data_IF_461624764477
#
_entry.id   IF_461624764477
#
_cell.length_a   1.000
_cell.length_b   1.000
_cell.length_c   1.000
_cell.angle_alpha   90.00
_cell.angle_beta   90.00
_cell.angle_gamma   90.00
#
_symmetry.space_group_name_H-M   'P 1'
#
loop_
_entity.id
_entity.type
_entity.pdbx_description
1 polymer ?
#
# COMPACT_ATOMS: atom_id res chain seq x y z
N UNK A 1 11.59 41.90 13.31
CA UNK A 1 12.38 41.12 13.23
C UNK A 1 11.47 39.72 13.92
N UNK A 2 10.72 40.42 15.03
CA UNK A 2 9.82 39.17 15.26
C UNK A 2 8.66 38.83 14.23
N UNK A 3 8.02 39.46 13.87
CA UNK A 3 6.98 39.60 12.82
C UNK A 3 7.62 39.19 11.97
N UNK A 4 8.85 39.13 11.15
CA UNK A 4 9.58 38.32 10.00
C UNK A 4 9.83 36.90 10.36
N UNK A 5 10.10 36.37 11.07
CA UNK A 5 10.30 35.11 11.78
C UNK A 5 9.06 34.69 12.19
N UNK A 6 7.68 35.30 12.42
CA UNK A 6 6.55 34.43 12.62
C UNK A 6 5.89 34.21 11.19
N UNK A 7 6.26 35.24 10.47
CA UNK A 7 5.82 34.64 8.63
C UNK A 7 6.38 33.86 7.73
N UNK A 8 8.07 33.81 8.43
CA UNK A 8 8.99 32.88 7.38
C UNK A 8 8.61 31.35 8.29
N UNK A 9 8.13 31.22 9.56
CA UNK A 9 7.49 30.13 9.87
C UNK A 9 6.01 29.48 9.80
N UNK A 10 5.05 30.40 8.74
CA UNK A 10 3.81 30.25 8.52
C UNK A 10 4.07 29.68 6.66
N UNK A 11 5.16 30.41 6.30
CA UNK A 11 5.12 29.79 5.03
C UNK A 11 6.01 28.17 4.77
N UNK A 12 7.14 27.91 5.76
CA UNK A 12 7.54 26.75 6.00
C UNK A 12 6.75 26.05 6.22
N UNK A 13 5.31 26.05 7.25
CA UNK A 13 4.70 24.93 7.93
C UNK A 13 3.52 25.41 6.81
N UNK A 14 3.37 25.98 5.52
CA UNK A 14 2.44 26.20 4.48
C UNK A 14 3.10 24.97 3.74
N UNK A 15 4.30 24.70 3.38
CA UNK A 15 4.85 24.10 2.45
C UNK A 15 4.77 23.12 2.87
N UNK A 16 5.62 22.60 3.92
CA UNK A 16 5.19 21.64 4.72
C UNK A 16 3.47 20.18 4.58
N UNK A 17 2.29 21.38 5.19
CA UNK A 17 1.54 20.59 4.84
C UNK A 17 1.32 19.87 3.26
N UNK A 18 1.76 21.35 2.05
CA UNK A 18 1.02 20.77 0.91
C UNK A 18 2.14 19.25 0.59
N UNK A 19 3.08 19.06 1.31
CA UNK A 19 4.23 18.16 0.72
C UNK A 19 3.54 16.82 1.06
N UNK A 20 3.10 16.63 2.25
CA UNK A 20 3.32 15.72 3.36
C UNK A 20 1.34 15.62 2.67
N UNK A 21 0.33 16.50 2.36
CA UNK A 21 -0.87 16.38 1.72
C UNK A 21 -1.05 15.47 0.23
N UNK A 22 0.14 15.87 -0.44
CA UNK A 22 0.17 15.12 -1.91
C UNK A 22 1.13 13.63 -1.02
N UNK A 23 1.75 13.60 -0.41
CA UNK A 23 2.82 12.10 -0.34
C UNK A 23 1.28 11.54 0.42
N UNK A 24 0.49 11.63 1.21
CA UNK A 24 -0.52 10.73 2.27
C UNK A 24 -1.69 10.65 1.21
N UNK A 25 -1.82 11.75 0.00
CA UNK A 25 -2.88 11.16 -1.27
C UNK A 25 -2.80 10.18 -1.78
N UNK A 26 -1.45 10.60 -2.25
CA UNK A 26 -0.63 8.86 -2.85
C UNK A 26 -0.48 7.68 -1.95
N UNK A 27 0.08 7.34 -1.43
CA UNK A 27 -0.20 6.72 -0.21
C UNK A 27 -1.58 5.71 -0.16
N UNK A 28 -2.73 6.94 0.36
CA UNK A 28 -3.88 6.27 0.62
C UNK A 28 -4.40 5.47 -0.53
N UNK A 29 -4.13 6.12 -1.86
CA UNK A 29 -4.18 5.42 -3.13
C UNK A 29 -3.78 4.20 -3.18
N UNK A 30 -2.27 4.03 -2.96
CA UNK A 30 -1.60 2.77 -2.97
C UNK A 30 -2.04 1.81 -2.00
N UNK A 31 -2.33 2.23 -0.84
CA UNK A 31 -3.27 1.35 0.06
C UNK A 31 -4.58 0.47 -0.54
N UNK A 32 -4.90 1.34 -1.14
CA UNK A 32 -6.64 0.81 -1.86
C UNK A 32 -6.24 0.20 -2.92
N UNK A 33 -5.01 0.02 -3.75
CA UNK A 33 -4.45 -0.21 -4.97
C UNK A 33 -3.97 -2.02 -4.53
N UNK A 34 -3.32 -1.95 -3.22
CA UNK A 34 -3.12 -2.90 -2.68
C UNK A 34 -4.24 -3.92 -2.28
N UNK A 35 -5.18 -3.62 -1.85
CA UNK A 35 -6.51 -4.09 -1.60
C UNK A 35 -7.08 -4.71 -2.63
N UNK A 36 -7.55 -3.75 -3.69
CA UNK A 36 -7.79 -4.41 -4.28
C UNK A 36 -6.70 -5.65 -5.52
N UNK A 37 -5.93 -5.53 -5.28
CA UNK A 37 -4.68 -6.89 -5.89
C UNK A 37 -5.03 -7.80 -5.00
N UNK A 38 -5.21 -7.71 -3.75
CA UNK A 38 -4.93 -9.06 -2.81
C UNK A 38 -6.57 -9.51 -3.58
N UNK A 39 -7.49 -8.37 -3.08
CA UNK A 39 -8.86 -9.59 -3.48
C UNK A 39 -8.56 -10.15 -5.14
N UNK A 40 -8.35 -9.90 -6.22
CA UNK A 40 -7.59 -9.97 -7.71
C UNK A 40 -6.80 -11.15 -7.33
N UNK A 41 -5.90 -11.21 -6.59
CA UNK A 41 -4.76 -13.11 -6.68
C UNK A 41 -5.70 -13.92 -5.91
N UNK A 42 -6.86 -13.37 -5.09
CA UNK A 42 -7.39 -14.72 -4.32
C UNK A 42 -8.43 -15.30 -4.93
N UNK A 43 -9.07 -14.00 -5.95
CA UNK A 43 -10.11 -14.68 -7.14
C UNK A 43 -9.28 -15.50 -8.11
N UNK A 44 -7.81 -15.21 -8.38
CA UNK A 44 -6.95 -15.99 -9.66
C UNK A 44 -6.38 -17.35 -8.64
N UNK A 45 -6.23 -17.50 -7.29
CA UNK A 45 -5.95 -18.80 -6.40
C UNK A 45 -7.00 -19.55 -6.74
N UNK A 46 -8.30 -19.39 -6.52
CA UNK A 46 -9.45 -19.88 -6.37
C UNK A 46 -9.64 -20.57 -7.67
N UNK A 47 -9.92 -19.69 -8.64
CA UNK A 47 -10.09 -20.19 -9.96
C UNK A 47 -8.84 -21.34 -10.66
N UNK A 48 -8.10 -21.33 -10.06
CA UNK A 48 -6.96 -22.13 -10.25
C UNK A 48 -7.32 -23.59 -9.62
N UNK A 49 -7.63 -23.06 -8.35
CA UNK A 49 -7.71 -24.63 -7.35
C UNK A 49 -8.85 -25.08 -8.21
N UNK A 50 -9.56 -24.66 -8.54
CA UNK A 50 -11.13 -25.09 -9.21
C UNK A 50 -11.22 -25.72 -10.62
N UNK A 51 -9.21 -25.84 -11.18
CA UNK A 51 -9.49 -26.37 -12.40
C UNK A 51 -8.41 -27.11 -12.05
N UNK A 52 -9.11 -28.89 -12.60
CA UNK A 52 -7.59 -29.74 -12.62
C UNK A 52 -6.82 -29.75 -13.71
N UNK A 53 -6.45 -28.76 -14.42
CA UNK A 53 -5.44 -28.54 -15.30
C UNK A 53 -4.23 -27.64 -14.99
N UNK A 54 -4.52 -27.02 -13.57
CA UNK A 54 -4.10 -26.16 -12.99
C UNK A 54 -2.26 -26.72 -12.23
N UNK A 55 -1.35 -26.30 -13.30
CA UNK A 55 0.50 -26.80 -13.27
C UNK A 55 0.78 -26.43 -11.47
N UNK A 56 1.07 -26.59 -10.64
CA UNK A 56 1.67 -27.02 -9.78
C UNK A 56 2.08 -25.56 -9.29
N UNK A 57 3.40 -25.21 -10.44
CA UNK A 57 4.30 -24.19 -10.46
C UNK A 57 3.49 -22.60 -10.52
N UNK A 58 2.31 -22.53 -11.14
CA UNK A 58 1.41 -21.44 -11.25
C UNK A 58 0.88 -21.25 -10.13
N UNK A 59 0.33 -22.29 -9.46
CA UNK A 59 -0.78 -22.73 -8.24
C UNK A 59 0.55 -21.75 -6.77
N UNK A 60 1.83 -22.07 -6.90
CA UNK A 60 2.90 -21.85 -5.88
C UNK A 60 3.35 -20.38 -6.24
N UNK A 61 3.07 -20.25 -7.48
CA UNK A 61 3.14 -18.41 -7.86
C UNK A 61 2.19 -17.60 -7.49
N UNK A 62 1.29 -17.74 -7.94
CA UNK A 62 -0.26 -16.94 -7.27
C UNK A 62 0.00 -17.13 -5.85
N UNK A 63 0.16 -18.29 -4.84
CA UNK A 63 0.57 -18.24 -3.47
C UNK A 63 1.24 -17.43 -3.30
N UNK A 64 2.85 -17.69 -3.74
CA UNK A 64 4.08 -16.53 -3.26
C UNK A 64 3.37 -15.09 -3.67
N UNK A 65 2.48 -14.71 -4.64
CA UNK A 65 2.01 -13.23 -4.83
C UNK A 65 1.26 -12.68 -4.07
N UNK A 66 0.15 -14.08 -3.54
CA UNK A 66 -0.76 -13.21 -2.54
C UNK A 66 0.07 -13.23 -1.02
N UNK A 67 1.07 -13.46 -1.12
CA UNK A 67 1.70 -13.56 -0.09
C UNK A 67 2.46 -11.56 0.18
N UNK A 68 2.92 -11.85 -0.86
CA UNK A 68 3.67 -10.72 -1.37
C UNK A 68 3.18 -9.39 -1.19
N UNK A 69 1.66 -9.66 -1.19
CA UNK A 69 0.92 -8.52 -1.34
C UNK A 69 0.35 -8.14 -0.12
N UNK A 70 0.23 -9.60 0.78
CA UNK A 70 -0.31 -9.70 2.27
C UNK A 70 1.12 -8.71 2.91
N UNK A 71 2.40 -9.09 2.52
CA UNK A 71 3.16 -8.42 3.51
C UNK A 71 3.59 -6.74 2.91
N UNK A 72 2.77 -6.38 1.84
CA UNK A 72 3.13 -5.08 1.65
C UNK A 72 1.68 -4.68 2.79
N UNK A 73 0.88 -5.26 2.42
CA UNK A 73 -0.24 -4.27 3.30
C UNK A 73 -0.30 -4.37 4.51
N UNK A 74 1.14 -5.40 5.43
CA UNK A 74 1.03 -5.26 6.75
C UNK A 74 2.21 -3.99 6.78
N UNK A 75 3.04 -3.61 5.70
CA UNK A 75 3.63 -2.88 5.77
C UNK A 75 2.53 -1.07 6.51
N UNK A 76 1.83 -1.16 5.34
CA UNK A 76 0.84 -0.31 5.44
C UNK A 76 -0.16 -0.11 7.09
N UNK A 77 -0.64 -1.22 7.01
CA UNK A 77 -2.23 -1.44 8.53
C UNK A 77 -0.80 -1.83 9.40
N UNK A 78 0.29 -2.42 9.71
CA UNK A 78 0.65 -3.09 10.71
C UNK A 78 0.08 -4.01 11.19
N UNK A 79 0.37 -4.71 12.63
CA UNK A 79 -0.71 -5.76 12.86
C UNK A 79 -2.04 -5.35 12.94
N UNK A 80 -3.26 -6.54 12.74
CA UNK A 80 -4.43 -6.31 13.24
C UNK A 80 -5.05 -5.70 14.42
N UNK A 81 -6.17 -5.03 14.70
CA UNK A 81 -5.95 -4.58 15.90
C UNK A 81 -6.51 -5.42 16.75
N UNK A 82 -6.11 -5.77 18.04
CA UNK A 82 -6.76 -6.73 18.68
C UNK A 82 -7.62 -5.96 19.63
N UNK A 83 -8.23 -6.17 20.86
CA UNK A 83 -9.68 -5.66 21.37
C UNK A 83 -8.92 -4.70 22.09
N UNK A 84 -7.61 -4.17 22.36
CA UNK A 84 -7.04 -3.10 23.20
C UNK A 84 -5.72 -2.90 22.18
N UNK A 85 -5.33 -1.66 22.31
CA UNK A 85 -3.90 -0.79 22.10
C UNK A 85 -2.18 -1.79 22.76
N UNK A 86 -2.92 -1.88 23.81
CA UNK A 86 -1.96 -2.40 24.92
C UNK A 86 -2.00 -3.83 24.58
N UNK A 87 -2.40 -4.62 24.04
CA UNK A 87 -2.33 -5.89 23.75
C UNK A 87 -1.32 -6.32 21.96
N UNK A 88 -0.97 -5.16 21.77
CA UNK A 88 -0.52 -5.13 20.12
C UNK A 88 1.21 -5.47 20.66
N UNK A 89 1.64 -6.09 20.30
CA UNK A 89 3.53 -6.35 21.10
C UNK A 89 3.97 -5.56 19.99
N UNK A 90 5.85 -5.09 20.84
CA UNK A 90 6.23 -3.64 20.52
C UNK A 90 6.56 -3.86 18.54
N UNK A 91 5.70 -3.39 17.42
CA UNK A 91 6.10 -3.24 16.25
C UNK A 91 6.70 -1.97 15.92
N UNK A 92 7.58 -2.55 14.50
CA UNK A 92 7.77 -1.05 13.82
C UNK A 92 6.82 -0.51 13.96
N UNK A 93 6.28 0.80 13.40
CA UNK A 93 5.18 1.75 13.46
C UNK A 93 5.04 1.30 11.63
N UNK A 94 4.15 1.17 11.22
CA UNK A 94 3.57 1.08 10.09
C UNK A 94 3.05 2.50 9.36
N UNK A 95 3.07 2.36 8.33
CA UNK A 95 2.79 3.52 7.22
C UNK A 95 1.45 4.64 8.11
N UNK A 96 0.67 4.14 8.08
CA UNK A 96 -0.51 4.48 8.75
C UNK A 96 -0.27 5.22 9.97
N UNK A 97 0.53 4.34 10.80
CA UNK A 97 0.46 4.83 12.03
C UNK A 97 1.45 6.37 11.79
N UNK A 98 2.37 6.73 11.23
CA UNK A 98 3.31 7.41 10.77
C UNK A 98 2.65 8.57 10.39
N UNK A 99 1.67 8.39 9.46
CA UNK A 99 0.62 9.67 8.86
C UNK A 99 -0.23 9.61 9.70
N UNK A 100 -0.20 9.21 10.38
CA UNK A 100 -1.36 9.60 11.96
C UNK A 100 -0.59 10.37 13.10
N UNK A 101 0.79 10.17 12.98
CA UNK A 101 1.97 10.92 13.74
C UNK A 101 1.76 12.43 13.04
N UNK A 102 2.18 12.33 12.00
CA UNK A 102 2.42 13.75 11.43
C UNK A 102 1.20 14.51 11.48
N UNK A 103 -0.28 13.39 10.99
CA UNK A 103 -1.30 14.32 11.08
C UNK A 103 -1.68 14.83 12.55
N UNK A 104 -1.16 14.20 13.67
CA UNK A 104 -1.69 14.85 15.35
C UNK A 104 -0.21 15.82 15.57
N UNK A 105 0.54 15.42 14.96
CA UNK A 105 1.60 17.08 15.02
C UNK A 105 0.97 18.27 14.79
N UNK A 106 0.69 18.21 13.40
CA UNK A 106 0.28 19.36 12.61
C UNK A 106 -1.33 19.84 13.45
N UNK A 107 -2.15 19.21 13.79
CA UNK A 107 -3.17 19.71 15.00
C UNK A 107 -2.41 20.73 16.01
N UNK A 108 -1.54 20.14 16.71
CA UNK A 108 -1.20 20.63 17.85
C UNK A 108 0.02 21.43 17.62
N UNK A 109 0.44 22.22 16.58
CA UNK A 109 1.50 23.17 16.26
C UNK A 109 1.26 24.47 15.76
N UNK A 110 1.39 25.26 16.45
CA UNK A 110 0.83 26.82 16.23
C UNK A 110 1.41 28.16 15.11
N UNK A 111 2.65 27.56 14.91
CA UNK A 111 3.63 27.57 13.66
C UNK A 111 5.15 26.69 13.43
N UNK A 112 5.68 26.44 12.47
CA UNK A 112 6.74 25.82 12.62
C UNK A 112 6.68 24.45 11.99
N UNK A 113 7.66 23.83 11.58
CA UNK A 113 7.94 22.32 11.91
C UNK A 113 8.05 21.72 12.60
N UNK A 114 7.80 20.69 12.99
CA UNK A 114 8.26 20.16 14.70
C UNK A 114 8.99 18.74 13.87
N UNK A 115 9.82 18.53 15.42
CA UNK A 115 11.17 17.16 14.77
C UNK A 115 10.14 16.31 14.50
N UNK A 116 8.73 15.54 15.17
CA UNK A 116 8.01 14.96 14.91
C UNK A 116 7.31 15.12 13.45
N UNK A 117 7.16 15.61 13.08
CA UNK A 117 6.68 16.08 11.72
C UNK A 117 7.77 15.43 10.22
N UNK A 118 8.99 16.16 10.97
CA UNK A 118 10.15 16.04 10.10
C UNK A 118 10.29 14.44 9.64
N UNK A 119 10.75 13.83 11.23
CA UNK A 119 11.74 12.57 10.97
C UNK A 119 9.96 11.77 10.71
N UNK A 120 9.42 11.94 10.53
CA UNK A 120 7.80 11.35 10.35
C UNK A 120 7.77 11.07 8.42
N UNK A 121 7.70 12.54 8.30
CA UNK A 121 7.92 12.87 6.43
C UNK A 121 9.02 12.43 6.04
N UNK A 122 10.16 12.11 6.57
CA UNK A 122 11.40 11.29 5.71
C UNK A 122 11.22 9.87 5.88
N UNK A 123 11.23 9.19 6.98
CA UNK A 123 10.78 7.70 6.82
C UNK A 123 9.52 7.48 5.86
N UNK A 124 8.73 8.45 5.97
CA UNK A 124 7.69 7.89 4.73
C UNK A 124 8.23 8.20 3.38
N UNK A 125 9.24 8.98 3.10
CA UNK A 125 9.51 8.95 1.90
C UNK A 125 10.21 8.27 1.37
N UNK A 126 11.38 7.75 2.52
CA UNK A 126 11.95 6.28 2.14
C UNK A 126 11.33 5.00 2.14
N UNK A 127 10.63 4.92 3.03
CA UNK A 127 9.49 3.67 3.30
C UNK A 127 8.76 3.51 2.11
N UNK A 128 7.47 4.58 1.64
CA UNK A 128 6.75 4.15 0.84
C UNK A 128 7.06 4.00 -0.74
N UNK A 129 7.97 4.57 -1.10
CA UNK A 129 8.55 4.61 -2.82
C UNK A 129 8.76 2.91 -3.38
N UNK A 130 9.10 2.53 -2.90
CA UNK A 130 9.58 1.04 -2.65
C UNK A 130 8.38 -0.11 -2.72
N UNK A 131 7.22 0.27 -2.02
CA UNK A 131 6.00 -0.50 -2.05
C UNK A 131 5.14 -0.11 -2.28
N UNK A 132 5.04 0.92 -3.57
CA UNK A 132 4.54 1.33 -4.55
C UNK A 132 5.42 0.35 -5.99
N UNK A 133 6.56 0.43 -6.01
CA UNK A 133 7.04 -0.27 -7.39
C UNK A 133 6.98 -1.51 -6.93
N UNK A 134 6.74 -2.55 -5.77
CA UNK A 134 6.20 -3.78 -5.83
C UNK A 134 5.19 -3.73 -6.81
N UNK A 135 3.78 -3.13 -5.97
CA UNK A 135 2.36 -3.05 -6.08
C UNK A 135 2.61 -2.88 -7.86
N UNK A 136 3.26 -2.41 -8.91
CA UNK A 136 3.24 -1.51 -9.88
C UNK A 136 3.82 -2.95 -11.21
N UNK A 137 4.83 -3.57 -9.96
CA UNK A 137 5.13 -4.62 -11.11
C UNK A 137 4.07 -5.58 -10.96
N UNK A 138 3.28 -5.70 -9.94
CA UNK A 138 2.74 -7.04 -9.32
C UNK A 138 1.53 -6.58 -10.40
N UNK A 139 0.87 -5.58 -10.48
CA UNK A 139 0.03 -5.33 -11.14
C UNK A 139 0.04 -5.25 -13.19
N UNK A 140 1.47 -4.99 -13.18
CA UNK A 140 2.10 -4.95 -15.00
C UNK A 140 2.39 -5.80 -15.34
N UNK A 141 3.02 -7.02 -14.55
CA UNK A 141 3.70 -7.92 -15.33
C UNK A 141 2.87 -9.34 -14.20
N UNK A 142 3.10 -9.40 -13.34
CA UNK A 142 2.81 -11.16 -12.29
C UNK A 142 1.53 -11.76 -12.52
N UNK A 143 0.33 -10.83 -12.24
CA UNK A 143 -1.20 -10.87 -12.31
C UNK A 143 -1.46 -10.53 -13.79
N UNK A 144 -1.39 -10.18 -14.76
CA UNK A 144 -1.51 -10.24 -16.30
C UNK A 144 -0.44 -11.66 -16.90
N UNK A 145 0.66 -12.57 -16.03
CA UNK A 145 1.17 -13.25 -16.38
C UNK A 145 -0.04 -15.00 -15.90
N UNK A 146 0.01 -14.62 -14.47
CA UNK A 146 -1.61 -15.40 -14.06
C UNK A 146 -2.54 -15.61 -14.80
N UNK A 147 -3.40 -14.58 -15.28
CA UNK A 147 -4.39 -14.39 -16.30
C UNK A 147 -4.44 -14.80 -17.42
N UNK A 148 -3.32 -14.46 -17.92
CA UNK A 148 -2.69 -15.43 -19.18
C UNK A 148 -2.91 -16.35 -19.31
N UNK A 149 -2.31 -17.18 -18.09
CA UNK A 149 -2.09 -18.87 -17.91
C UNK A 149 -3.77 -19.61 -17.56
N UNK A 150 -4.70 -18.76 -16.38
CA UNK A 150 -5.99 -18.83 -16.79
C UNK A 150 -6.81 -19.18 -17.79
N UNK A 151 -6.44 -17.94 -18.80
CA UNK A 151 -7.12 -18.28 -19.94
C UNK A 151 -6.58 -19.23 -20.73
N UNK A 152 -5.84 -19.63 -20.96
CA UNK A 152 -4.59 -20.68 -21.60
C UNK A 152 -5.77 -22.30 -21.49
N UNK A 153 -5.75 -22.73 -19.97
CA UNK A 153 -6.17 -23.12 -19.14
C UNK A 153 -7.89 -23.14 -19.58
N UNK A 154 -8.42 -22.18 -20.11
CA UNK A 154 -10.06 -22.19 -20.21
C UNK A 154 -10.43 -21.99 -18.75
N UNK A 155 -9.61 -21.55 -17.73
CA UNK A 155 -10.28 -21.50 -16.51
C UNK A 155 -11.77 -20.33 -16.38
N UNK A 156 -12.26 -20.63 -15.40
CA UNK A 156 -13.67 -19.56 -15.44
C UNK A 156 -13.29 -18.33 -15.19
N UNK A 157 -13.92 -17.39 -15.61
CA UNK A 157 -13.86 -16.21 -15.54
C UNK A 157 -13.68 -15.31 -13.91
N UNK A 158 -12.85 -14.55 -14.06
CA UNK A 158 -12.42 -14.01 -12.60
C UNK A 158 -12.65 -12.39 -12.73
N UNK A 159 -12.84 -11.57 -11.29
CA UNK A 159 -13.03 -10.01 -11.67
C UNK A 159 -11.65 -9.61 -12.26
N UNK A 160 -11.80 -8.28 -12.98
CA UNK A 160 -10.70 -7.71 -13.72
C UNK A 160 -9.95 -8.11 -14.95
N UNK A 161 -10.03 -9.72 -15.04
CA UNK A 161 -9.34 -10.14 -16.29
C UNK A 161 -9.87 -9.96 -17.18
N UNK A 162 -9.32 -9.93 -18.16
CA UNK A 162 -9.90 -9.42 -19.81
C UNK A 162 -10.26 -11.18 -20.85
N UNK A 163 -11.80 -11.19 -21.34
CA UNK A 163 -11.95 -12.48 -21.46
C UNK A 163 -11.06 -12.61 -23.08
N UNK A 164 -10.64 -13.76 -23.43
CA UNK A 164 -10.31 -13.59 -25.14
C UNK A 164 -11.40 -14.69 -25.79
N UNK A 165 -11.29 -14.33 -26.78
CA UNK A 165 -12.09 -14.92 -28.01
C UNK A 165 -11.01 -15.53 -29.26
N UNK A 166 -10.84 -16.54 -28.88
CA UNK A 166 -10.24 -16.94 -30.15
C UNK A 166 -10.79 -17.63 -31.24
N UNK A 167 -10.83 -17.15 -32.35
CA UNK A 167 -11.77 -17.82 -33.71
C UNK A 167 -11.28 -18.69 -34.06
#
# INVERSE_FOLDING_TARGET
>A
HLGTLKDENREETLAFVNQFGDLARVIRGTEKFADDLQERVEHIRQAMNNNTMADEAMLIKAHALANEISDIRYAFYGPEAKASFEEVPPHQLSINERMSAVSRAMWGAETGVTKVMSDNYQILTEEFPPLLSQLEKIYNEDIPELEKYLENIKAPYTPGRVPVWNK
#
